data_IF_087701608095
#
_entry.id   IF_087701608095
#
_cell.length_a   1.000
_cell.length_b   1.000
_cell.length_c   1.000
_cell.angle_alpha   90.00
_cell.angle_beta   90.00
_cell.angle_gamma   90.00
#
_symmetry.space_group_name_H-M   'P 1'
#
loop_
_entity.id
_entity.type
_entity.pdbx_description
1 polymer ?
#
# COMPACT_ATOMS: atom_id res chain seq x y z
N UNK A 1 -26.30 20.50 23.35
CA UNK A 1 -25.11 20.04 23.40
C UNK A 1 -24.54 21.14 21.81
N UNK A 2 -25.18 21.18 20.84
CA UNK A 2 -24.90 22.44 19.69
C UNK A 2 -24.77 23.82 20.49
N UNK A 3 -25.78 24.02 20.81
CA UNK A 3 -26.12 25.30 21.53
C UNK A 3 -25.26 25.65 22.71
N UNK A 4 -24.85 24.44 23.34
CA UNK A 4 -23.50 24.64 24.20
C UNK A 4 -22.12 24.77 24.04
N UNK A 5 -22.10 24.84 22.75
CA UNK A 5 -20.56 24.93 22.42
C UNK A 5 -19.37 23.75 22.57
N UNK A 6 -20.22 22.53 22.57
CA UNK A 6 -19.61 21.06 23.22
C UNK A 6 -19.57 20.40 21.94
N UNK A 7 -20.31 20.73 20.50
CA UNK A 7 -19.81 19.60 19.32
C UNK A 7 -20.26 20.85 18.21
N UNK A 8 -19.35 21.17 17.36
CA UNK A 8 -19.70 21.89 15.87
C UNK A 8 -19.85 21.22 14.82
N UNK A 9 -20.43 21.75 13.66
CA UNK A 9 -20.99 20.60 12.50
C UNK A 9 -19.96 20.68 11.56
N UNK A 10 -19.46 19.97 10.80
CA UNK A 10 -18.40 19.53 10.00
C UNK A 10 -18.96 19.57 8.48
N UNK A 11 -20.86 18.91 8.50
CA UNK A 11 -21.50 18.76 7.32
C UNK A 11 -22.36 18.51 8.00
N UNK A 12 -23.67 17.65 7.00
CA UNK A 12 -25.17 17.15 6.83
C UNK A 12 -24.59 16.42 7.66
N UNK A 13 -25.34 16.30 9.28
CA UNK A 13 -24.65 14.97 9.78
C UNK A 13 -23.93 14.68 10.49
N UNK A 14 -22.89 15.27 10.24
CA UNK A 14 -21.76 15.13 11.02
C UNK A 14 -20.94 16.40 11.85
N UNK A 15 -20.46 15.64 12.93
CA UNK A 15 -20.55 16.64 14.15
C UNK A 15 -19.11 16.14 14.66
N UNK A 16 -18.03 17.05 14.94
CA UNK A 16 -16.91 16.83 16.24
C UNK A 16 -17.00 17.91 17.00
N UNK A 17 -15.88 17.00 18.25
CA UNK A 17 -16.02 17.78 19.89
C UNK A 17 -15.32 19.45 20.04
N UNK A 18 -15.27 19.97 20.40
CA UNK A 18 -14.22 20.83 21.02
C UNK A 18 -12.74 20.18 21.54
N UNK A 19 -11.47 20.72 20.43
CA UNK A 19 -10.47 20.32 20.44
C UNK A 19 -10.14 18.90 20.25
N UNK A 20 -11.04 17.99 18.99
CA UNK A 20 -10.80 17.23 18.92
C UNK A 20 -9.43 17.63 17.35
N UNK A 21 -7.98 17.66 17.95
CA UNK A 21 -7.31 17.59 16.78
C UNK A 21 -7.45 16.20 15.47
N UNK A 22 -8.29 16.75 14.57
CA UNK A 22 -8.26 15.45 13.83
C UNK A 22 -6.79 15.54 13.10
N UNK A 23 -6.23 14.60 13.42
CA UNK A 23 -4.59 14.56 13.04
C UNK A 23 -4.98 13.85 11.64
N UNK A 24 -4.50 15.23 10.38
CA UNK A 24 -4.55 14.26 8.90
C UNK A 24 -4.01 12.63 9.25
N UNK A 25 -3.99 12.17 8.88
CA UNK A 25 -3.49 10.37 8.15
C UNK A 25 -2.35 10.89 7.17
N UNK A 26 -1.62 10.92 7.56
CA UNK A 26 0.03 10.86 6.90
C UNK A 26 0.72 9.14 6.81
N UNK A 27 0.41 8.55 5.47
CA UNK A 27 0.96 6.95 5.28
C UNK A 27 2.54 7.33 5.38
N UNK A 28 3.11 6.34 5.88
CA UNK A 28 4.28 6.25 5.60
C UNK A 28 4.50 5.04 5.28
N UNK A 29 5.50 5.40 4.41
CA UNK A 29 6.23 4.15 3.81
C UNK A 29 7.53 3.77 4.11
N UNK A 30 7.25 2.42 4.35
CA UNK A 30 8.87 1.84 4.77
C UNK A 30 9.67 1.88 4.14
N UNK A 31 11.08 2.10 4.28
CA UNK A 31 12.31 2.37 3.61
C UNK A 31 12.42 1.19 2.80
N UNK A 32 12.31 0.09 2.71
CA UNK A 32 11.96 -1.57 1.78
C UNK A 32 11.04 -0.58 0.59
N UNK A 33 10.08 -0.40 0.58
CA UNK A 33 8.81 -0.21 -0.04
C UNK A 33 9.84 0.98 -1.08
N UNK A 34 10.45 1.79 -0.69
CA UNK A 34 11.15 2.99 -1.56
C UNK A 34 12.39 3.07 -2.17
N UNK A 35 12.60 1.47 -1.74
CA UNK A 35 13.77 0.97 -1.89
C UNK A 35 13.23 0.68 -3.48
N UNK A 36 12.02 -0.84 -3.37
CA UNK A 36 11.71 -0.98 -4.34
C UNK A 36 11.20 -0.65 -5.55
N UNK A 37 10.58 0.87 -5.20
CA UNK A 37 10.20 1.41 -5.99
C UNK A 37 11.27 2.28 -7.12
N UNK A 38 12.85 2.58 -6.10
CA UNK A 38 13.76 3.52 -7.07
C UNK A 38 14.66 2.25 -8.02
N UNK A 39 14.24 1.15 -7.26
CA UNK A 39 15.46 0.04 -8.29
C UNK A 39 14.46 -0.12 -9.76
N UNK A 40 13.25 -0.17 -9.42
CA UNK A 40 12.49 -0.35 -10.93
C UNK A 40 12.08 0.89 -11.50
N UNK A 41 12.06 2.24 -10.81
CA UNK A 41 12.16 3.49 -11.84
C UNK A 41 13.32 3.69 -12.35
N UNK A 42 14.95 3.14 -11.83
CA UNK A 42 15.97 3.22 -12.41
C UNK A 42 16.37 2.35 -13.81
N UNK A 43 15.65 0.87 -13.48
CA UNK A 43 16.07 -0.18 -14.35
C UNK A 43 15.20 -0.10 -15.58
N UNK A 44 13.96 0.59 -15.73
CA UNK A 44 13.18 0.92 -16.13
C UNK A 44 12.30 2.49 -16.41
N UNK A 45 12.79 3.46 -17.07
CA UNK A 45 12.63 5.13 -16.81
C UNK A 45 11.31 5.20 -17.61
N UNK A 46 10.99 4.52 -18.71
CA UNK A 46 10.08 4.59 -19.33
C UNK A 46 8.63 4.01 -19.03
N UNK A 47 8.80 3.31 -18.15
CA UNK A 47 7.32 2.58 -17.36
C UNK A 47 7.20 3.42 -16.26
N UNK A 48 5.44 3.35 -16.17
CA UNK A 48 5.00 4.18 -14.63
C UNK A 48 5.15 2.61 -13.84
N UNK A 49 5.37 3.95 -12.69
CA UNK A 49 5.71 2.70 -11.46
C UNK A 49 4.70 3.28 -10.38
N UNK A 50 4.12 2.84 -9.70
CA UNK A 50 2.63 3.01 -8.50
C UNK A 50 3.75 1.72 -7.41
N UNK A 51 3.95 2.21 -6.09
CA UNK A 51 4.12 1.53 -4.79
C UNK A 51 3.73 1.55 -4.31
N UNK A 52 2.59 0.44 -3.24
CA UNK A 52 2.00 0.61 -2.10
C UNK A 52 2.53 -0.26 -0.95
N UNK A 53 2.89 0.85 0.27
CA UNK A 53 3.36 -0.34 1.35
C UNK A 53 1.69 -1.24 2.35
N UNK A 54 1.70 -2.34 2.30
CA UNK A 54 0.61 -2.91 2.86
C UNK A 54 0.61 -2.15 4.47
N UNK A 55 1.69 -1.60 5.26
CA UNK A 55 1.99 -1.65 6.25
C UNK A 55 1.02 0.18 6.16
N UNK A 56 0.52 0.83 5.68
CA UNK A 56 -0.44 2.01 5.18
C UNK A 56 -1.54 1.49 6.15
N UNK A 57 -1.91 0.18 6.24
CA UNK A 57 -3.45 0.37 6.29
C UNK A 57 -3.04 -0.52 8.08
N UNK A 58 -1.81 -0.29 8.96
CA UNK A 58 -1.88 -0.98 9.69
C UNK A 58 -2.23 0.01 11.20
N UNK A 59 -2.66 0.91 11.00
CA UNK A 59 -3.09 2.32 11.94
C UNK A 59 -4.29 1.94 11.53
N UNK A 60 -5.12 1.45 10.81
CA UNK A 60 -6.18 1.10 10.34
C UNK A 60 -6.93 -0.16 11.19
N UNK A 61 -6.00 -1.24 11.57
CA UNK A 61 -5.99 -2.35 11.83
C UNK A 61 -5.86 -2.58 13.39
N UNK A 62 -7.00 -2.92 13.89
CA UNK A 62 -6.84 -3.15 15.18
C UNK A 62 -6.83 -4.62 15.86
N UNK A 63 -7.14 -5.69 14.62
CA UNK A 63 -7.66 -7.21 14.72
C UNK A 63 -6.88 -7.76 13.62
N UNK A 64 -6.23 -7.35 12.72
CA UNK A 64 -5.92 -7.99 11.34
C UNK A 64 -4.18 -7.86 11.76
N UNK A 65 -4.34 -9.19 10.57
CA UNK A 65 -3.25 -9.97 10.56
C UNK A 65 -1.99 -9.04 9.77
N UNK A 66 -0.90 -8.58 10.24
CA UNK A 66 -0.30 -7.75 9.56
C UNK A 66 0.11 -8.12 8.09
N UNK A 67 -0.05 -6.22 7.44
CA UNK A 67 0.38 -6.92 6.06
C UNK A 67 1.52 -6.06 5.96
N UNK A 68 2.53 -7.24 5.54
CA UNK A 68 4.27 -6.63 5.61
C UNK A 68 4.28 -6.43 3.77
N UNK A 69 3.45 -6.93 2.89
CA UNK A 69 3.44 -7.25 1.66
C UNK A 69 3.75 -5.47 0.79
N UNK A 70 4.36 -5.60 0.07
CA UNK A 70 4.69 -4.27 -1.38
C UNK A 70 3.94 -4.50 -2.55
N UNK A 71 2.91 -4.06 -3.06
CA UNK A 71 2.54 -3.65 -4.35
C UNK A 71 3.11 -3.25 -5.06
N UNK A 72 3.66 -3.43 -6.12
CA UNK A 72 4.30 -2.66 -7.33
C UNK A 72 3.48 -2.99 -8.34
N UNK A 73 2.92 -1.94 -8.69
CA UNK A 73 1.83 -1.82 -9.87
C UNK A 73 2.93 -0.85 -11.10
N UNK A 74 2.79 -1.52 -12.28
CA UNK A 74 3.38 -1.35 -13.67
C UNK A 74 2.77 -1.63 -14.65
N UNK A 75 3.27 -0.76 -15.93
CA UNK A 75 2.48 -1.20 -17.13
C UNK A 75 2.62 -2.61 -17.49
N UNK A 76 1.48 -2.97 -18.29
CA UNK A 76 1.47 -4.89 -18.51
C UNK A 76 2.43 -4.84 -19.27
N UNK A 77 2.70 -4.51 -20.24
CA UNK A 77 4.17 -5.24 -20.98
C UNK A 77 5.44 -5.32 -20.29
N UNK A 78 5.62 -4.58 -19.08
CA UNK A 78 6.87 -4.45 -17.99
C UNK A 78 6.48 -5.20 -17.03
N UNK A 79 5.36 -6.36 -16.86
CA UNK A 79 5.13 -6.80 -15.84
C UNK A 79 5.96 -7.78 -15.63
N UNK A 80 6.62 -8.92 -16.76
CA UNK A 80 7.24 -9.72 -16.43
C UNK A 80 8.79 -9.27 -16.26
N UNK A 81 9.41 -8.64 -16.76
CA UNK A 81 10.83 -7.85 -17.18
C UNK A 81 10.60 -7.49 -15.24
N UNK A 82 9.80 -6.63 -14.72
CA UNK A 82 9.72 -6.45 -13.28
C UNK A 82 9.76 -7.67 -12.28
N UNK A 83 8.64 -7.99 -12.89
CA UNK A 83 8.84 -9.83 -11.77
C UNK A 83 10.38 -10.50 -11.74
N UNK A 84 10.91 -10.75 -12.99
CA UNK A 84 12.37 -11.36 -13.36
C UNK A 84 13.36 -10.75 -12.84
N UNK A 85 12.99 -8.82 -12.86
CA UNK A 85 13.98 -8.43 -12.10
C UNK A 85 14.44 -8.93 -10.43
N UNK A 86 13.19 -8.54 -10.14
CA UNK A 86 12.76 -9.08 -8.56
C UNK A 86 13.09 -9.92 -8.15
N UNK A 87 13.24 -10.95 -8.80
CA UNK A 87 13.34 -12.07 -8.26
C UNK A 87 14.63 -12.68 -8.63
N UNK A 88 15.54 -11.92 -9.53
CA UNK A 88 16.78 -12.04 -9.75
C UNK A 88 17.73 -11.29 -8.20
N UNK A 89 16.99 -10.17 -8.06
CA UNK A 89 17.45 -9.10 -6.67
C UNK A 89 17.16 -9.84 -5.55
N UNK A 90 16.96 -11.13 -5.36
CA UNK A 90 16.32 -11.61 -4.26
C UNK A 90 15.15 -11.56 -3.73
N UNK A 91 14.14 -11.23 -3.93
CA UNK A 91 13.05 -10.68 -3.41
C UNK A 91 11.78 -11.61 -3.62
N UNK A 92 11.12 -12.36 -2.70
CA UNK A 92 10.10 -12.99 -2.61
C UNK A 92 8.97 -12.24 -3.37
N UNK A 93 8.97 -12.38 -4.87
CA UNK A 93 7.96 -11.98 -6.10
C UNK A 93 6.99 -12.45 -5.86
N UNK A 94 6.12 -11.98 -6.69
CA UNK A 94 5.10 -12.83 -7.22
C UNK A 94 4.00 -12.01 -7.90
N UNK A 95 3.75 -12.65 -9.26
CA UNK A 95 3.08 -11.95 -10.57
C UNK A 95 1.87 -12.21 -10.78
N UNK A 96 1.19 -10.64 -10.61
CA UNK A 96 -0.45 -11.06 -10.52
C UNK A 96 -1.22 -12.09 -10.20
N UNK A 97 -0.72 -12.71 -8.71
CA UNK A 97 -1.51 -13.60 -8.22
C UNK A 97 -2.96 -13.58 -8.53
N UNK A 98 -3.94 -14.99 -8.34
CA UNK A 98 -5.25 -14.71 -7.96
C UNK A 98 -5.43 -14.60 -6.82
N UNK A 99 -6.59 -14.21 -6.45
CA UNK A 99 -6.94 -14.14 -5.01
C UNK A 99 -6.59 -15.04 -4.17
N UNK A 100 -7.34 -16.53 -4.90
CA UNK A 100 -7.04 -17.66 -4.03
C UNK A 100 -5.77 -17.94 -3.50
N UNK A 101 -5.19 -17.85 -5.07
CA UNK A 101 -3.52 -18.04 -4.88
C UNK A 101 -2.86 -16.97 -3.33
N UNK A 102 -2.98 -16.06 -3.41
CA UNK A 102 -3.04 -14.94 -2.27
C UNK A 102 -2.89 -15.94 -1.08
N UNK A 103 -4.09 -16.27 -0.58
CA UNK A 103 -4.91 -16.44 -0.30
C UNK A 103 -4.53 -17.88 0.51
N UNK A 104 -3.79 -18.89 -0.22
CA UNK A 104 -3.60 -20.54 0.14
C UNK A 104 -2.29 -20.33 0.40
N UNK A 105 -1.02 -19.20 -0.62
CA UNK A 105 -0.06 -19.36 -0.63
C UNK A 105 1.56 -18.22 -0.37
N UNK A 106 0.29 -17.46 -0.01
CA UNK A 106 1.11 -16.21 0.09
C UNK A 106 0.86 -15.62 2.23
N UNK A 107 2.01 -16.03 2.83
CA UNK A 107 2.10 -15.06 4.16
C UNK A 107 2.28 -13.69 4.16
N UNK A 108 1.13 -13.17 4.09
CA UNK A 108 0.99 -11.69 4.19
C UNK A 108 1.87 -11.04 5.28
N UNK A 109 2.19 -11.99 6.52
CA UNK A 109 3.17 -11.41 7.58
C UNK A 109 4.18 -11.36 7.08
N UNK A 110 4.64 -12.11 6.36
CA UNK A 110 6.20 -11.85 5.24
C UNK A 110 6.14 -11.07 4.64
N UNK A 111 7.46 -10.56 3.76
CA UNK A 111 8.23 -9.88 3.16
C UNK A 111 8.01 -10.26 1.72
N UNK A 112 7.24 -9.67 1.01
CA UNK A 112 7.21 -9.82 -0.11
C UNK A 112 6.62 -8.77 -1.37
N UNK A 113 6.68 -9.31 -2.59
CA UNK A 113 6.60 -8.17 -3.60
C UNK A 113 5.61 -8.46 -4.37
N UNK A 114 4.31 -8.13 -4.42
CA UNK A 114 3.29 -8.71 -5.66
C UNK A 114 3.34 -7.41 -6.85
N UNK A 115 3.74 -8.21 -8.02
CA UNK A 115 3.68 -7.31 -9.32
C UNK A 115 2.29 -7.45 -9.43
N UNK A 116 1.47 -6.18 -10.01
CA UNK A 116 -0.03 -5.95 -10.83
C UNK A 116 0.13 -5.16 -11.88
N UNK A 117 -0.73 -5.08 -12.60
CA UNK A 117 -1.25 -3.92 -13.73
C UNK A 117 -1.45 -3.07 -13.17
N UNK A 118 -0.48 -1.85 -13.52
CA UNK A 118 -1.06 -0.39 -13.29
C UNK A 118 -2.35 -0.49 -13.70
N UNK A 119 -3.42 0.32 -13.55
CA UNK A 119 -4.91 0.57 -13.68
C UNK A 119 -4.71 2.45 -13.35
N UNK A 120 -4.50 2.74 -14.51
CA UNK A 120 -5.01 4.08 -14.63
C UNK A 120 -6.32 4.67 -14.84
#
# INVERSE_FOLDING_TARGET
MVNDNIIFKLGRGIYTAHKVHTSEYTPRLRTKAVKVGKIIARQFPFVSVSVLDGQVFADFQHHISSNNVIYLEVDRDAMESVFHTLKQKGYAAYLNPSKDFVYDNIDLSKEAVIVKPLIS
#
